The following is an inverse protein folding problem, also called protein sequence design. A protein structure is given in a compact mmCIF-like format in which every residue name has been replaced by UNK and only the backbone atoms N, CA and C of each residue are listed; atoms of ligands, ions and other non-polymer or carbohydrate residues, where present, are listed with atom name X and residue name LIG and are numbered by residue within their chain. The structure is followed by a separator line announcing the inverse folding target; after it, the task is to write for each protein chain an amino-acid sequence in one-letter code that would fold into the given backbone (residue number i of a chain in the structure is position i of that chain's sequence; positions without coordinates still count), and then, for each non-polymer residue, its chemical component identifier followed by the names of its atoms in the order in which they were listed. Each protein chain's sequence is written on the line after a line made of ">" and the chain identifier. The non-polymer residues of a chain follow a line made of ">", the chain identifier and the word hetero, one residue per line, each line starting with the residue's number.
data_IF_658046509030
#
_entry.id   IF_658046509030
#
_cell.length_a   1.000
_cell.length_b   1.000
_cell.length_c   1.000
_cell.angle_alpha   90.00
_cell.angle_beta   90.00
_cell.angle_gamma   90.00
#
_symmetry.space_group_name_H-M   'P 1'
#
loop_
_entity.id
_entity.type
_entity.pdbx_description
1 polymer ?
#
# COMPACT_ATOMS: atom_id res chain seq x y z
N UNK A 1 -12.68 8.81 25.21
CA UNK A 1 -10.77 9.46 25.90
C UNK A 1 -10.69 10.15 24.66
N UNK A 2 -11.04 11.95 25.12
CA UNK A 2 -9.79 12.33 24.47
C UNK A 2 -8.65 12.48 23.85
N UNK A 3 -8.10 12.11 22.56
CA UNK A 3 -7.04 11.40 21.61
C UNK A 3 -6.31 13.01 22.42
N UNK A 4 -5.01 11.95 23.00
CA UNK A 4 -3.61 12.91 23.60
C UNK A 4 -3.42 13.30 22.41
N UNK A 5 -3.40 14.46 22.05
CA UNK A 5 -2.37 15.80 21.15
C UNK A 5 -1.20 15.10 21.12
N UNK A 6 -0.64 14.25 19.76
CA UNK A 6 0.90 14.19 19.81
C UNK A 6 1.04 15.50 19.69
N UNK A 7 2.37 15.76 20.32
CA UNK A 7 3.39 17.19 20.37
C UNK A 7 3.63 17.53 18.37
N UNK A 8 3.62 18.86 18.79
CA UNK A 8 3.72 19.04 17.04
C UNK A 8 4.80 18.98 16.17
N UNK A 9 5.18 17.93 14.95
CA UNK A 9 6.14 17.68 14.25
C UNK A 9 6.33 18.73 13.73
N UNK A 10 7.46 19.01 14.12
CA UNK A 10 8.23 20.03 13.54
C UNK A 10 9.16 19.72 11.78
N UNK A 11 8.63 20.37 11.33
CA UNK A 11 8.80 20.01 9.26
C UNK A 11 10.05 20.95 9.22
N UNK A 12 11.19 20.64 8.16
CA UNK A 12 11.70 21.99 7.57
C UNK A 12 11.24 22.54 6.96
N UNK A 13 11.36 24.07 6.95
CA UNK A 13 10.63 24.81 6.14
C UNK A 13 10.65 25.00 4.54
N UNK A 14 11.91 24.03 4.14
CA UNK A 14 11.95 23.36 2.91
C UNK A 14 10.72 22.77 2.21
N UNK A 15 10.44 21.35 3.47
CA UNK A 15 9.41 20.76 2.65
C UNK A 15 8.11 21.19 2.94
N UNK A 16 8.01 22.05 3.90
CA UNK A 16 6.86 22.88 4.48
C UNK A 16 6.09 23.36 2.92
N UNK A 17 7.30 24.27 2.60
CA UNK A 17 6.70 25.09 1.22
C UNK A 17 6.70 24.23 -0.18
N UNK A 18 7.42 23.08 0.07
CA UNK A 18 6.87 22.18 -1.17
C UNK A 18 5.77 21.28 -1.01
N UNK A 19 5.12 21.28 0.34
CA UNK A 19 3.71 20.57 0.64
C UNK A 19 2.58 21.48 0.97
N UNK A 20 3.20 22.73 0.64
CA UNK A 20 1.96 23.73 -0.08
C UNK A 20 1.80 24.28 -1.08
N UNK A 21 2.54 24.03 -2.02
CA UNK A 21 2.27 24.33 -3.24
C UNK A 21 1.74 22.77 -3.77
N UNK A 22 2.02 21.60 -3.40
CA UNK A 22 1.49 20.54 -3.29
C UNK A 22 -0.32 20.69 -3.53
N UNK A 23 0.05 20.90 -2.14
CA UNK A 23 -1.82 21.40 -1.39
C UNK A 23 -2.66 22.33 -1.73
N UNK A 24 -2.17 23.54 -2.68
CA UNK A 24 -2.57 24.08 -3.64
C UNK A 24 -2.98 23.49 -4.50
N UNK A 25 -2.43 22.75 -5.57
CA UNK A 25 -2.81 22.23 -6.85
C UNK A 25 -3.82 21.28 -6.70
N UNK A 26 -3.92 20.64 -5.32
CA UNK A 26 -5.21 19.79 -5.44
C UNK A 26 -6.03 20.42 -4.67
N UNK A 27 -6.58 22.21 -4.29
CA UNK A 27 -7.54 22.41 -3.49
C UNK A 27 -6.99 22.35 -1.95
N UNK A 28 -6.45 21.62 -1.61
CA UNK A 28 -6.46 21.27 -0.25
C UNK A 28 -5.77 22.39 1.16
N UNK A 29 -6.47 22.59 1.88
CA UNK A 29 -5.30 22.62 3.24
C UNK A 29 -3.67 22.15 3.16
N UNK A 30 -2.88 23.32 3.44
CA UNK A 30 -1.34 22.48 4.09
C UNK A 30 -1.97 21.44 4.96
N UNK A 31 -3.11 21.50 6.00
CA UNK A 31 -3.04 21.05 7.02
C UNK A 31 -3.82 19.20 6.98
N UNK A 32 -4.51 19.51 6.24
CA UNK A 32 -5.45 18.02 5.67
C UNK A 32 -4.40 17.45 4.32
N UNK A 33 -3.36 17.84 3.54
CA UNK A 33 -3.07 17.21 2.50
C UNK A 33 -1.75 16.72 3.48
N UNK A 34 -1.21 16.98 4.61
CA UNK A 34 -0.10 16.81 5.41
C UNK A 34 -0.73 15.63 6.16
N UNK A 35 -1.69 15.77 6.27
CA UNK A 35 -1.77 14.72 6.98
C UNK A 35 -2.40 13.15 6.19
N UNK A 36 -3.33 13.56 4.94
CA UNK A 36 -3.04 12.30 4.35
C UNK A 36 -1.79 12.01 3.59
N UNK A 37 -1.18 12.51 2.97
CA UNK A 37 0.03 12.42 3.34
C UNK A 37 0.81 11.28 4.34
N UNK A 38 0.64 11.53 5.64
CA UNK A 38 1.13 10.70 6.29
C UNK A 38 0.36 9.56 6.32
N UNK A 39 -1.00 9.46 6.23
CA UNK A 39 -1.94 8.40 6.50
C UNK A 39 -1.50 7.42 5.22
N UNK A 40 -1.80 7.71 4.15
CA UNK A 40 -0.85 6.60 2.81
C UNK A 40 0.51 6.60 3.57
N UNK A 41 1.18 7.12 3.81
CA UNK A 41 2.54 6.49 3.80
C UNK A 41 2.49 5.54 5.33
N UNK A 42 1.63 5.45 6.04
CA UNK A 42 1.52 5.08 6.99
C UNK A 42 1.21 3.47 6.72
N UNK A 43 -0.47 2.83 5.73
CA UNK A 43 -0.91 2.44 5.34
C UNK A 43 -0.06 1.18 4.47
N UNK A 44 1.10 2.63 3.67
CA UNK A 44 1.98 1.89 2.59
C UNK A 44 3.66 1.47 3.56
N UNK A 45 3.52 1.93 4.96
CA UNK A 45 4.07 1.16 5.82
C UNK A 45 4.19 -0.24 6.27
N UNK A 46 2.95 -0.50 6.82
CA UNK A 46 2.25 -1.51 7.70
C UNK A 46 1.96 -2.76 6.50
N UNK A 47 1.76 -2.20 5.10
CA UNK A 47 1.12 -3.17 4.38
C UNK A 47 3.25 -3.57 3.77
N UNK A 48 3.82 -2.63 3.79
CA UNK A 48 5.36 -3.48 3.14
C UNK A 48 5.74 -3.84 4.53
N UNK A 49 5.99 -4.21 5.39
CA UNK A 49 5.87 -4.85 6.96
C UNK A 49 5.41 -6.23 6.16
N UNK A 50 3.89 -6.02 6.65
CA UNK A 50 3.19 -7.55 6.12
C UNK A 50 3.65 -8.21 4.71
N UNK A 51 3.82 -7.90 4.17
CA UNK A 51 3.94 -8.09 2.79
C UNK A 51 5.82 -8.82 2.79
N UNK A 52 6.47 -8.63 3.76
CA UNK A 52 7.76 -8.61 4.22
C UNK A 52 7.63 -10.14 4.89
N UNK A 53 6.86 -10.20 5.87
CA UNK A 53 6.87 -11.33 7.14
C UNK A 53 6.81 -12.44 6.34
N UNK A 54 5.20 -12.10 5.23
CA UNK A 54 4.80 -12.92 4.47
C UNK A 54 6.31 -14.46 3.26
N UNK A 55 6.56 -12.98 2.72
CA UNK A 55 7.42 -13.34 1.48
C UNK A 55 8.68 -14.04 2.86
N UNK A 56 9.15 -13.47 3.77
CA UNK A 56 10.31 -14.48 4.67
C UNK A 56 9.54 -15.48 5.08
N UNK A 57 8.51 -15.98 5.62
CA UNK A 57 7.63 -17.34 5.91
C UNK A 57 7.56 -17.75 4.58
N UNK A 58 7.22 -17.54 3.41
CA UNK A 58 7.22 -18.08 2.42
C UNK A 58 8.39 -18.94 2.10
N UNK A 59 9.34 -18.21 1.94
CA UNK A 59 10.82 -18.55 1.35
C UNK A 59 11.31 -19.48 2.27
N UNK A 60 11.56 -19.17 4.11
CA UNK A 60 11.83 -20.09 5.32
C UNK A 60 11.02 -21.77 4.63
N UNK A 61 9.90 -21.38 4.12
CA UNK A 61 9.26 -22.48 4.37
C UNK A 61 9.48 -23.80 2.68
N UNK A 62 9.99 -22.38 1.70
CA UNK A 62 10.55 -23.48 0.15
C UNK A 62 11.85 -23.90 0.84
N UNK A 63 12.88 -23.00 1.75
CA UNK A 63 14.34 -23.29 2.10
C UNK A 63 13.86 -24.81 3.14
N UNK A 64 12.88 -25.47 3.82
CA UNK A 64 13.27 -26.55 4.70
C UNK A 64 12.18 -27.27 3.46
N UNK A 65 11.10 -27.34 2.91
CA UNK A 65 10.26 -28.40 1.72
C UNK A 65 11.17 -29.01 0.57
N UNK A 66 11.45 -27.50 0.07
CA UNK A 66 11.86 -27.32 -1.52
C UNK A 66 10.58 -27.30 -2.54
N UNK A 67 9.68 -26.84 -1.86
CA UNK A 67 8.33 -27.60 -2.60
C UNK A 67 8.06 -26.15 -3.62
N UNK A 68 7.99 -25.78 -4.16
CA UNK A 68 7.43 -24.84 -4.79
C UNK A 68 6.22 -25.01 -6.22
N UNK A 69 5.42 -24.06 -6.45
CA UNK A 69 3.68 -23.98 -7.30
C UNK A 69 4.64 -24.05 -8.84
N UNK A 70 4.26 -25.62 -9.52
CA UNK A 70 5.01 -24.96 -10.66
C UNK A 70 4.24 -23.75 -11.65
N UNK A 71 5.04 -23.34 -12.52
CA UNK A 71 4.39 -21.97 -13.12
C UNK A 71 2.85 -22.77 -14.11
N UNK A 72 3.52 -23.36 -14.85
CA UNK A 72 1.96 -23.66 -15.56
C UNK A 72 0.67 -23.95 -14.49
N UNK A 73 1.04 -24.26 -13.30
CA UNK A 73 0.03 -24.24 -12.60
C UNK A 73 -0.79 -22.81 -12.17
N UNK A 74 0.17 -21.95 -11.79
CA UNK A 74 -0.15 -20.47 -11.47
C UNK A 74 -0.88 -20.02 -12.99
N UNK A 75 0.12 -20.43 -13.94
CA UNK A 75 -0.59 -19.34 -15.74
C UNK A 75 -1.60 -19.64 -15.80
N UNK A 76 -2.41 -21.18 -15.21
CA UNK A 76 -3.28 -21.41 -15.81
C UNK A 76 -4.61 -21.12 -15.09
N UNK A 77 -4.38 -20.50 -13.35
CA UNK A 77 -5.25 -19.88 -12.24
C UNK A 77 -5.02 -18.42 -12.83
N UNK A 78 -3.99 -18.02 -13.16
CA UNK A 78 -4.03 -16.87 -13.20
C UNK A 78 -5.11 -16.33 -14.63
N UNK A 79 -5.30 -17.03 -15.67
CA UNK A 79 -5.63 -17.39 -16.74
C UNK A 79 -7.21 -16.90 -16.27
N UNK A 80 -7.72 -18.26 -16.07
CA UNK A 80 -9.15 -18.35 -14.90
C UNK A 80 -9.51 -17.45 -14.62
N UNK A 81 -8.87 -16.70 -13.52
CA UNK A 81 -9.37 -15.40 -12.81
C UNK A 81 -9.52 -14.02 -13.94
N UNK A 82 -8.91 -14.08 -15.05
CA UNK A 82 -8.85 -13.07 -15.63
C UNK A 82 -10.14 -13.20 -16.80
N UNK A 83 -10.27 -14.66 -16.85
CA UNK A 83 -11.42 -15.06 -17.85
C UNK A 83 -13.07 -14.29 -16.94
N UNK A 84 -13.08 -14.70 -15.85
CA UNK A 84 -13.71 -14.78 -14.36
C UNK A 84 -14.20 -13.55 -14.95
N UNK A 85 -13.36 -12.50 -14.36
CA UNK A 85 -13.44 -10.89 -14.38
C UNK A 85 -13.58 -10.69 -15.81
N UNK A 86 -13.49 -10.87 -16.66
CA UNK A 86 -13.95 -10.24 -18.14
C UNK A 86 -15.51 -10.93 -18.20
N UNK A 87 -16.14 -12.36 -17.99
CA UNK A 87 -17.24 -12.65 -18.52
C UNK A 87 -17.99 -11.53 -16.77
N UNK A 88 -17.80 -10.94 -15.73
CA UNK A 88 -18.90 -10.24 -14.80
C UNK A 88 -18.36 -9.20 -15.70
N UNK A 89 -18.49 -8.28 -16.71
CA UNK A 89 -18.14 -6.87 -17.31
C UNK A 89 -19.20 -7.05 -18.33
N UNK A 90 -20.23 -8.17 -18.66
CA UNK A 90 -21.06 -7.83 -19.73
C UNK A 90 -22.33 -7.42 -18.90
N UNK A 91 -22.94 -6.55 -18.19
CA UNK A 91 -24.30 -6.33 -18.08
C UNK A 91 -25.36 -6.24 -19.52
N UNK A 92 -25.74 -7.58 -19.55
CA UNK A 92 -27.08 -7.04 -20.84
C UNK A 92 -27.89 -5.83 -20.31
#
# INVERSE_FOLDING_TARGET
>A
MAPSKTPPLEIDPQLQARLGVLAKRQGASLADFTESVLRSYADEAERAISEHAEDESRWQRYVETGTSVPFETIRAKLRGLAADAAGKTDPQ
#
